data_IF_689813608773
#
_entry.id   IF_689813608773
#
_cell.length_a   1.000
_cell.length_b   1.000
_cell.length_c   1.000
_cell.angle_alpha   90.00
_cell.angle_beta   90.00
_cell.angle_gamma   90.00
#
_symmetry.space_group_name_H-M   'P 1'
#
loop_
_entity.id
_entity.type
_entity.pdbx_description
1 polymer ?
#
# COMPACT_ATOMS: atom_id res chain seq x y z
N UNK A 1 -7.33 11.75 -1.00
CA UNK A 1 -7.78 10.59 -0.56
C UNK A 1 -7.20 9.36 0.34
N UNK A 2 -8.12 9.16 1.22
CA UNK A 2 -8.42 8.31 2.78
C UNK A 2 -8.27 6.94 2.39
N UNK A 3 -7.61 6.31 3.21
CA UNK A 3 -7.28 5.22 3.34
C UNK A 3 -8.57 4.51 4.32
N UNK A 4 -10.11 3.86 4.16
CA UNK A 4 -10.76 3.56 5.11
C UNK A 4 -10.12 1.53 5.40
N UNK A 5 -9.83 0.95 4.81
CA UNK A 5 -9.56 -0.13 5.49
C UNK A 5 -8.15 -1.01 4.78
N UNK A 6 -7.70 -1.41 5.17
CA UNK A 6 -6.35 -2.08 4.61
C UNK A 6 -6.32 -3.64 5.06
N UNK A 7 -6.23 -4.89 4.07
CA UNK A 7 -5.88 -6.31 4.16
C UNK A 7 -5.08 -7.00 3.15
N UNK A 8 -4.29 -7.77 4.35
CA UNK A 8 -3.76 -8.76 3.13
C UNK A 8 -4.35 -9.72 2.35
N UNK A 9 -4.11 -9.76 1.16
CA UNK A 9 -4.85 -10.56 0.48
C UNK A 9 -4.04 -12.14 0.07
N UNK A 10 -2.94 -11.70 -0.04
CA UNK A 10 -1.60 -13.01 -0.13
C UNK A 10 -0.68 -12.34 0.02
N UNK A 11 0.18 -13.33 0.78
CA UNK A 11 1.47 -13.16 1.09
C UNK A 11 2.24 -14.43 1.14
N UNK A 12 3.70 -14.77 0.35
CA UNK A 12 4.68 -15.15 -0.22
C UNK A 12 6.27 -15.05 0.72
N UNK A 13 6.87 -15.71 0.79
CA UNK A 13 8.08 -15.95 1.03
C UNK A 13 8.95 -15.34 -0.21
N UNK A 14 9.27 -14.51 -0.65
CA UNK A 14 10.46 -14.40 -1.56
C UNK A 14 12.05 -14.77 -0.95
N UNK A 15 12.35 -15.93 -1.01
CA UNK A 15 13.74 -16.35 -0.28
C UNK A 15 14.46 -16.16 -1.00
N UNK A 16 15.04 -16.05 -2.20
CA UNK A 16 15.84 -15.14 -2.57
C UNK A 16 16.78 -13.72 -2.04
N UNK A 17 15.47 -13.47 -1.86
CA UNK A 17 15.76 -11.66 -1.58
C UNK A 17 15.71 -11.71 0.26
N UNK A 18 15.70 -12.57 1.06
CA UNK A 18 15.01 -12.68 2.74
C UNK A 18 13.79 -11.80 2.67
N UNK A 19 12.96 -11.86 1.97
CA UNK A 19 11.52 -10.64 1.97
C UNK A 19 10.55 -11.63 1.78
N UNK A 20 9.48 -11.52 2.39
CA UNK A 20 8.31 -11.32 1.94
C UNK A 20 7.73 -10.08 1.34
N UNK A 21 6.92 -11.06 0.51
CA UNK A 21 6.18 -10.05 -0.54
C UNK A 21 4.54 -10.46 -0.39
N UNK A 22 3.70 -9.35 -0.21
CA UNK A 22 2.18 -9.38 -0.14
C UNK A 22 1.84 -8.79 -1.13
N UNK A 23 0.83 -9.07 -1.41
CA UNK A 23 -0.82 -7.84 -2.24
C UNK A 23 -1.53 -7.47 -0.87
N UNK A 24 -1.48 -6.40 -0.70
CA UNK A 24 -2.54 -5.84 0.26
C UNK A 24 -3.28 -5.27 -0.32
N UNK A 25 -4.56 -5.40 -0.39
CA UNK A 25 -5.96 -4.46 -0.63
C UNK A 25 -6.47 -3.41 0.10
N UNK A 26 -6.34 -2.09 -0.27
CA UNK A 26 -6.56 -1.08 0.29
C UNK A 26 -8.11 -0.55 -0.31
N UNK A 27 -9.07 -0.18 0.61
CA UNK A 27 -9.88 0.59 0.40
C UNK A 27 -9.87 1.53 1.01
N UNK A 28 -10.02 2.54 -0.24
CA UNK A 28 -9.92 3.98 -0.85
C UNK A 28 -11.29 4.67 -1.12
N UNK A 29 -11.06 6.09 -0.66
CA UNK A 29 -11.87 7.35 -0.82
C UNK A 29 -11.00 8.24 -1.32
N UNK A 30 -11.15 8.52 -2.80
CA UNK A 30 -10.52 9.57 -3.49
C UNK A 30 -11.93 10.66 -3.66
N UNK A 31 -11.26 11.90 -3.57
CA UNK A 31 -12.06 13.67 -3.82
C UNK A 31 -12.67 13.38 -5.40
N UNK A 32 -11.49 13.01 -5.83
CA UNK A 32 -12.25 12.66 -7.84
C UNK A 32 -13.57 11.39 -7.61
N UNK A 33 -13.09 10.36 -6.83
CA UNK A 33 -14.62 9.61 -7.20
C UNK A 33 -15.42 9.43 -5.81
N UNK A 34 -16.63 9.41 -6.31
CA UNK A 34 -17.87 9.46 -5.77
C UNK A 34 -17.85 8.58 -4.73
N UNK A 35 -17.61 6.97 -5.12
CA UNK A 35 -17.77 5.87 -4.39
C UNK A 35 -16.59 5.38 -4.05
N UNK A 36 -15.98 4.69 -2.96
CA UNK A 36 -14.68 4.09 -2.61
C UNK A 36 -14.14 2.91 -3.03
N UNK A 37 -13.15 2.80 -2.99
CA UNK A 37 -13.08 1.48 -4.43
C UNK A 37 -11.72 0.52 -3.28
N UNK A 38 -11.87 -0.49 -4.06
CA UNK A 38 -10.33 -1.42 -3.86
C UNK A 38 -9.10 -0.93 -4.54
N UNK A 39 -8.04 -1.03 -3.93
CA UNK A 39 -7.02 -1.24 -4.56
C UNK A 39 -5.76 -1.97 -4.45
N UNK A 40 -5.24 -2.89 -5.31
CA UNK A 40 -4.07 -3.87 -4.63
C UNK A 40 -3.05 -3.06 -4.44
N UNK A 41 -2.09 -3.52 -3.68
CA UNK A 41 -1.04 -2.53 -3.91
C UNK A 41 0.24 -3.69 -4.06
N UNK A 42 1.20 -4.09 -4.12
CA UNK A 42 2.80 -4.85 -3.94
C UNK A 42 3.51 -4.47 -3.06
N UNK A 43 3.39 -4.46 -1.76
CA UNK A 43 4.21 -4.69 -0.50
C UNK A 43 5.09 -5.41 -0.14
N UNK A 44 6.52 -5.02 0.49
CA UNK A 44 7.26 -6.07 1.31
C UNK A 44 7.44 -5.86 2.41
N UNK A 45 8.16 -7.15 3.18
CA UNK A 45 8.72 -6.76 4.43
C UNK A 45 9.69 -7.61 4.72
N UNK A 46 10.59 -6.70 5.63
CA UNK A 46 12.44 -7.72 5.72
C UNK A 46 11.47 -9.19 6.75
N UNK A 47 11.92 -10.20 6.04
CA UNK A 47 11.59 -11.66 6.77
C UNK A 47 11.53 -12.02 8.61
N UNK A 48 12.47 -11.32 8.94
CA UNK A 48 12.74 -10.92 10.14
C UNK A 48 11.53 -10.69 11.36
N UNK A 49 10.58 -9.80 10.49
CA UNK A 49 9.33 -9.56 11.36
C UNK A 49 8.06 -10.43 11.27
N UNK A 50 8.49 -11.55 11.40
CA UNK A 50 7.97 -12.72 12.18
C UNK A 50 8.29 -12.70 13.13
N UNK A 51 8.98 -12.42 13.67
CA UNK A 51 9.64 -12.76 14.97
C UNK A 51 9.14 -12.23 16.26
N UNK A 52 7.38 -10.77 15.88
CA UNK A 52 7.25 -10.20 16.76
C UNK A 52 5.61 -10.29 16.13
N UNK A 53 4.64 -10.99 17.11
CA UNK A 53 3.64 -11.38 16.66
C UNK A 53 2.66 -10.58 16.08
N UNK A 54 1.99 -10.27 14.72
CA UNK A 54 1.40 -9.17 14.22
C UNK A 54 2.38 -7.65 13.65
N UNK A 55 3.65 -7.92 13.88
CA UNK A 55 4.68 -6.85 13.36
C UNK A 55 4.82 -7.26 11.74
N UNK A 56 5.17 -8.66 11.49
CA UNK A 56 4.93 -8.51 9.98
C UNK A 56 3.57 -7.89 9.14
N UNK A 57 2.34 -7.95 9.70
CA UNK A 57 1.12 -7.71 9.19
C UNK A 57 0.88 -6.00 8.96
N UNK A 58 1.36 -5.57 10.41
CA UNK A 58 1.43 -4.04 10.67
C UNK A 58 2.22 -3.08 9.59
N UNK A 59 3.68 -4.57 9.18
CA UNK A 59 4.50 -3.42 8.25
C UNK A 59 4.23 -3.68 7.41
N UNK A 60 3.56 -5.01 6.61
CA UNK A 60 2.93 -4.76 5.20
C UNK A 60 1.72 -3.30 4.58
N UNK A 61 0.90 -3.45 5.61
CA UNK A 61 -0.09 -2.61 5.76
C UNK A 61 0.73 -1.13 5.89
N UNK A 62 1.31 -0.95 6.83
CA UNK A 62 1.99 0.46 6.57
C UNK A 62 2.65 0.74 5.39
N UNK A 63 3.71 -0.48 4.94
CA UNK A 63 4.14 -0.09 3.50
C UNK A 63 3.31 0.31 2.47
N UNK A 64 2.31 -0.82 2.37
CA UNK A 64 1.08 -0.13 1.39
C UNK A 64 0.29 1.12 1.25
N UNK A 65 0.05 1.38 2.23
CA UNK A 65 -0.58 3.21 2.96
C UNK A 65 1.00 4.12 2.06
N UNK A 66 1.86 3.88 2.74
CA UNK A 66 2.94 4.67 2.25
C UNK A 66 3.01 4.91 0.50
N UNK A 67 3.08 3.40 -0.10
CA UNK A 67 2.91 3.43 -1.51
C UNK A 67 2.15 4.44 -2.00
N UNK A 68 1.12 4.03 -1.81
CA UNK A 68 -0.61 4.85 -2.35
C UNK A 68 -0.31 6.55 -2.01
N UNK A 69 0.44 6.62 -0.61
CA UNK A 69 0.31 8.09 -0.49
C UNK A 69 0.95 8.70 -1.59
N UNK A 70 2.42 7.98 -1.82
CA UNK A 70 2.99 8.83 -3.03
C UNK A 70 2.65 8.96 -4.08
N UNK A 71 1.96 7.69 -4.80
CA UNK A 71 1.40 7.55 -5.74
C UNK A 71 0.66 8.65 -5.87
N UNK A 72 -0.26 9.13 -5.32
CA UNK A 72 -1.48 10.67 -4.75
C UNK A 72 -0.59 11.38 -4.89
N UNK A 73 0.70 12.06 -4.69
CA UNK A 73 1.53 12.79 -4.69
C UNK A 73 1.67 12.91 -6.15
N UNK A 74 1.87 12.33 -6.56
CA UNK A 74 2.51 11.90 -8.27
C UNK A 74 1.78 12.09 -9.04
N UNK A 75 0.23 11.56 -8.53
CA UNK A 75 -0.86 12.09 -9.39
C UNK A 75 -1.26 13.36 -9.09
N UNK A 76 -1.30 14.05 -8.11
CA UNK A 76 -1.69 15.73 -7.96
C UNK A 76 -0.86 16.54 -8.66
N UNK A 77 0.38 16.49 -8.16
CA UNK A 77 1.62 17.51 -8.94
C UNK A 77 1.68 17.28 -10.72
N UNK A 78 0.97 16.07 -11.25
CA UNK A 78 0.96 15.82 -12.65
C UNK A 78 -0.01 16.13 -13.35
N UNK A 79 -1.47 16.90 -12.30
CA UNK A 79 -2.15 17.35 -12.61
C UNK A 79 -2.38 19.38 -12.48
N UNK A 80 -1.18 19.74 -11.31
CA UNK A 80 -0.75 20.66 -10.91
C UNK A 80 -0.14 21.79 -12.22
N UNK A 81 0.65 21.35 -13.19
CA UNK A 81 1.06 22.25 -14.37
C UNK A 81 0.16 23.59 -14.36
N UNK A 82 1.09 24.97 -14.31
CA UNK A 82 0.46 26.04 -14.21
C UNK A 82 0.10 25.99 -16.23
N UNK A 83 -1.22 26.59 -15.97
CA UNK A 83 -1.97 27.30 -17.45
C UNK A 83 -1.06 28.46 -17.64
N UNK A 84 -0.21 28.45 -18.72
CA UNK A 84 0.46 29.20 -19.49
C UNK A 84 -0.39 29.79 -20.45
#
# INVERSE_FOLDING_TARGET
MRILNARVKKARYARDFGMVEAIVTLLVKDTLRPVPYEMDVMAFAPRDMHRKPGALRSYLIEHAKKLNERSSEITKNRFAAPAA
#
